data_IF_679395395458
#
_entry.id   IF_679395395458
#
_cell.length_a   1.000
_cell.length_b   1.000
_cell.length_c   1.000
_cell.angle_alpha   90.00
_cell.angle_beta   90.00
_cell.angle_gamma   90.00
#
_symmetry.space_group_name_H-M   'P 1'
#
loop_
_entity.id
_entity.type
_entity.pdbx_description
1 polymer ?
#
# COMPACT_ATOMS: atom_id res chain seq x y z
N UNK A 1 -5.52 5.34 -15.91
CA UNK A 1 -5.04 6.66 -15.09
C UNK A 1 -5.85 6.62 -14.02
N UNK A 2 -5.11 6.67 -12.93
CA UNK A 2 -5.97 6.61 -11.26
C UNK A 2 -7.19 7.97 -11.15
N UNK A 3 -8.44 7.76 -10.99
CA UNK A 3 -9.32 8.88 -11.05
C UNK A 3 -9.03 9.64 -9.50
N UNK A 4 -9.12 10.98 -10.02
CA UNK A 4 -8.96 11.56 -8.84
C UNK A 4 -10.60 11.50 -7.60
N UNK A 5 -9.99 11.00 -6.74
CA UNK A 5 -10.78 10.14 -5.78
C UNK A 5 -10.47 10.78 -4.57
N UNK A 6 -9.18 12.11 -4.01
CA UNK A 6 -8.96 12.46 -2.88
C UNK A 6 -8.84 13.87 -3.01
N UNK A 7 -9.73 14.61 -3.40
CA UNK A 7 -9.91 15.70 -3.38
C UNK A 7 -10.24 16.48 -1.80
N UNK A 8 -9.13 17.06 -1.40
CA UNK A 8 -9.67 17.17 -0.16
C UNK A 8 -10.82 18.37 0.03
N UNK A 9 -11.47 18.34 1.12
CA UNK A 9 -12.61 18.88 1.32
C UNK A 9 -12.03 20.07 2.34
N UNK A 10 -12.16 20.80 2.40
CA UNK A 10 -12.31 22.13 2.88
C UNK A 10 -13.22 22.36 3.71
N UNK A 11 -13.88 22.44 4.82
CA UNK A 11 -15.00 22.66 5.71
C UNK A 11 -15.26 22.42 6.75
N UNK A 12 -14.83 21.01 7.45
CA UNK A 12 -15.94 20.36 8.35
C UNK A 12 -15.41 19.58 9.28
N UNK A 13 -15.19 19.41 10.60
CA UNK A 13 -14.32 18.79 11.14
C UNK A 13 -14.85 16.87 11.26
N UNK A 14 -14.89 16.59 9.93
CA UNK A 14 -15.61 15.28 9.23
C UNK A 14 -14.42 14.70 9.00
N UNK A 15 -13.96 13.34 9.24
CA UNK A 15 -12.95 12.77 9.02
C UNK A 15 -13.81 11.44 7.97
N UNK A 16 -13.79 11.73 6.97
CA UNK A 16 -14.67 10.72 5.68
C UNK A 16 -13.71 9.44 5.04
N UNK A 17 -12.70 10.07 4.73
CA UNK A 17 -11.62 9.31 4.14
C UNK A 17 -10.17 9.29 4.63
N UNK A 18 -9.11 8.48 4.30
CA UNK A 18 -7.94 8.56 5.01
C UNK A 18 -7.26 9.91 4.42
N UNK A 19 -7.77 10.83 3.88
CA UNK A 19 -7.27 11.75 2.56
C UNK A 19 -6.97 12.93 3.74
N UNK A 20 -8.42 13.01 4.33
CA UNK A 20 -8.83 14.01 5.67
C UNK A 20 -7.56 14.22 7.10
N UNK A 21 -7.10 12.56 6.83
CA UNK A 21 -5.72 12.45 7.97
C UNK A 21 -4.57 13.57 7.89
N UNK A 22 -4.13 14.04 9.08
CA UNK A 22 -3.18 14.81 9.56
C UNK A 22 -2.47 14.23 8.86
N UNK A 23 -1.71 12.91 8.32
CA UNK A 23 -0.79 12.49 7.82
C UNK A 23 -0.74 12.92 6.65
N UNK A 24 -1.83 12.64 5.46
CA UNK A 24 -1.86 12.84 4.29
C UNK A 24 -1.83 13.98 3.76
N UNK A 25 -1.99 15.28 4.60
CA UNK A 25 -2.15 16.90 4.77
C UNK A 25 -0.52 17.50 5.31
N UNK A 26 0.21 16.32 5.72
CA UNK A 26 1.78 16.96 6.82
C UNK A 26 2.84 16.36 6.70
N UNK A 27 2.90 15.02 5.97
CA UNK A 27 3.76 13.92 5.67
C UNK A 27 5.05 14.77 4.65
N UNK A 28 6.03 14.95 5.32
CA UNK A 28 6.99 15.66 4.97
C UNK A 28 7.76 15.01 4.08
N UNK A 29 7.86 15.58 2.75
CA UNK A 29 9.19 15.41 1.53
C UNK A 29 9.57 16.79 1.49
N UNK A 30 10.93 16.29 1.27
CA UNK A 30 11.95 17.75 0.77
C UNK A 30 11.79 19.40 1.23
N UNK A 31 11.11 19.37 1.82
CA UNK A 31 10.80 21.17 2.52
C UNK A 31 9.08 21.27 1.73
N UNK A 32 8.16 20.17 1.25
CA UNK A 32 7.26 20.06 0.97
C UNK A 32 6.10 19.15 1.58
N UNK A 33 5.22 18.40 1.32
CA UNK A 33 3.98 17.56 1.67
C UNK A 33 4.43 16.49 0.40
N UNK A 34 4.60 15.38 1.24
CA UNK A 34 4.29 14.09 -0.33
C UNK A 34 3.15 13.84 -0.87
N UNK A 35 2.09 14.46 -0.44
CA UNK A 35 0.79 14.47 -0.98
C UNK A 35 0.42 16.07 -1.11
N UNK A 36 -0.05 16.01 -2.35
CA UNK A 36 -0.25 17.42 -2.78
C UNK A 36 -1.25 16.98 -4.29
N UNK A 37 -1.78 18.22 -5.12
CA UNK A 37 -2.80 17.64 -5.88
C UNK A 37 -2.41 18.13 -7.20
N UNK A 38 -0.97 17.79 -7.20
CA UNK A 38 -0.59 17.54 -8.60
C UNK A 38 0.59 16.43 -8.18
N UNK A 39 0.65 15.68 -7.32
CA UNK A 39 1.50 14.56 -7.10
C UNK A 39 0.45 13.58 -6.93
N UNK A 40 -1.03 13.32 -6.43
CA UNK A 40 -1.86 12.47 -6.38
C UNK A 40 -1.96 11.22 -6.26
N UNK A 41 -1.50 11.61 -8.52
CA UNK A 41 -1.66 10.31 -9.16
C UNK A 41 0.23 10.06 -9.32
N UNK A 42 0.95 10.49 -8.89
CA UNK A 42 2.55 9.43 -8.78
C UNK A 42 3.17 9.71 -7.01
N UNK A 43 2.68 9.77 -5.99
CA UNK A 43 3.20 10.19 -4.92
C UNK A 43 1.67 9.08 -4.67
N UNK A 44 2.57 7.56 -4.20
CA UNK A 44 1.94 6.80 -4.18
C UNK A 44 1.88 6.42 -2.10
N UNK A 45 0.70 6.15 -1.44
CA UNK A 45 0.56 5.52 -0.20
C UNK A 45 0.46 4.02 -0.35
N UNK A 46 1.27 3.14 0.14
CA UNK A 46 0.90 2.08 0.02
C UNK A 46 0.42 1.69 1.67
N UNK A 47 -0.84 0.79 2.16
CA UNK A 47 -0.85 -0.12 3.57
C UNK A 47 -0.82 -1.14 3.24
N UNK A 48 0.06 -1.69 4.15
CA UNK A 48 1.33 -3.25 4.04
C UNK A 48 0.27 -3.52 5.33
N UNK A 49 0.10 -4.80 5.12
CA UNK A 49 -1.05 -6.30 5.51
C UNK A 49 -0.34 -7.39 5.89
N UNK A 50 -0.26 -7.90 6.68
CA UNK A 50 0.00 -9.37 6.89
C UNK A 50 -1.00 -10.21 7.16
N UNK A 51 -1.06 -11.47 7.02
CA UNK A 51 -2.91 -12.06 7.35
C UNK A 51 -2.36 -13.32 7.46
N UNK A 52 -2.78 -14.31 8.20
CA UNK A 52 -2.47 -16.07 8.52
C UNK A 52 -3.89 -16.68 8.05
N UNK A 53 -3.72 -17.79 6.65
CA UNK A 53 -5.20 -18.36 6.22
C UNK A 53 -4.56 -19.69 6.61
N UNK A 54 -5.92 -20.92 6.01
CA UNK A 54 -5.29 -21.88 5.74
C UNK A 54 -6.02 -22.26 4.67
N UNK A 55 -4.90 -22.56 3.69
CA UNK A 55 -5.12 -23.42 2.32
C UNK A 55 -5.60 -24.30 2.37
N UNK A 56 -5.80 -25.66 3.17
CA UNK A 56 -5.89 -27.04 3.12
C UNK A 56 -7.09 -27.06 4.38
N UNK A 57 -8.22 -28.10 3.79
CA UNK A 57 -9.13 -28.96 4.75
C UNK A 57 -8.58 -29.77 5.15
N UNK A 58 -9.01 -29.88 6.18
CA UNK A 58 -8.52 -31.46 6.84
C UNK A 58 -7.16 -31.59 7.26
N UNK A 59 -6.46 -30.35 7.01
CA UNK A 59 -5.08 -29.94 7.93
C UNK A 59 -4.49 -28.97 8.87
N UNK A 60 -4.25 -29.17 9.84
CA UNK A 60 -3.65 -27.89 10.90
C UNK A 60 -2.13 -26.95 9.88
N UNK A 61 -3.18 -26.24 8.94
CA UNK A 61 -1.85 -25.56 8.14
C UNK A 61 -2.00 -23.94 8.17
N UNK A 62 -1.01 -23.20 8.87
CA UNK A 62 -1.31 -21.90 8.48
C UNK A 62 -0.19 -21.53 7.52
N UNK A 63 -0.73 -20.31 6.40
CA UNK A 63 -0.04 -19.93 5.32
C UNK A 63 0.25 -18.29 5.76
N UNK A 64 0.84 -17.77 5.63
CA UNK A 64 1.10 -16.51 5.60
C UNK A 64 0.87 -15.41 4.14
N UNK A 65 0.21 -14.32 4.11
CA UNK A 65 0.12 -13.20 2.78
C UNK A 65 0.53 -11.98 3.36
N UNK A 66 1.68 -11.81 2.88
CA UNK A 66 1.93 -10.22 2.75
C UNK A 66 1.77 -9.40 1.30
N UNK A 67 1.05 -8.77 1.71
CA UNK A 67 0.35 -7.71 0.38
C UNK A 67 -0.06 -6.45 0.90
N UNK A 68 -0.38 -5.42 0.30
CA UNK A 68 -0.44 -3.98 0.17
C UNK A 68 -1.53 -3.87 -0.49
N UNK A 69 -2.32 -2.59 0.02
CA UNK A 69 -3.76 -1.67 -1.19
C UNK A 69 -3.22 -0.44 -1.21
N UNK A 70 -3.04 -0.31 -2.45
CA UNK A 70 -3.22 1.32 -3.23
C UNK A 70 -4.04 2.16 -2.08
N UNK A 71 -3.71 3.31 -1.23
CA UNK A 71 -4.30 4.23 -0.79
C UNK A 71 -5.08 5.31 -1.36
N UNK A 72 -4.54 5.56 -2.77
CA UNK A 72 -4.97 6.51 -3.41
C UNK A 72 -5.74 6.62 -4.46
N UNK A 73 -6.40 5.23 -4.03
CA UNK A 73 -7.94 4.48 -4.88
C UNK A 73 -9.18 5.36 -3.76
N UNK A 74 -10.43 5.33 -4.78
CA UNK A 74 -11.26 5.31 -3.71
C UNK A 74 -11.50 4.49 -2.38
N UNK A 75 -12.13 5.06 -1.83
CA UNK A 75 -12.12 3.74 -0.08
C UNK A 75 -12.91 2.41 -0.97
N UNK A 76 -13.81 2.52 -2.13
CA UNK A 76 -14.20 0.89 -2.19
C UNK A 76 -13.94 0.32 -3.29
N UNK A 77 -12.44 1.15 -3.64
CA UNK A 77 -11.34 0.06 -4.50
C UNK A 77 -10.49 -0.66 -3.92
N UNK A 78 -10.18 0.15 -2.61
CA UNK A 78 -8.45 -0.08 -2.17
C UNK A 78 -8.43 -1.51 -1.86
N UNK A 79 -9.22 -2.47 -1.24
CA UNK A 79 -9.26 -3.34 -0.91
C UNK A 79 -10.08 -4.87 -1.58
N UNK A 80 -10.16 -4.22 -3.24
CA UNK A 80 -10.53 -5.20 -3.84
C UNK A 80 -9.16 -5.94 -4.60
N UNK A 81 -9.43 -7.48 -4.57
CA UNK A 81 -8.78 -8.20 -5.10
C UNK A 81 -8.04 -7.75 -6.17
N UNK A 82 -8.42 -7.10 -7.42
CA UNK A 82 -7.84 -6.87 -8.38
C UNK A 82 -6.73 -5.39 -8.10
N UNK A 83 -6.71 -4.83 -6.96
CA UNK A 83 -6.27 -4.12 -6.76
C UNK A 83 -5.25 -4.10 -5.19
N UNK A 84 -4.94 -5.04 -4.90
CA UNK A 84 -4.18 -5.48 -3.59
C UNK A 84 -3.08 -6.65 -4.45
N UNK A 85 -1.75 -6.01 -4.03
CA UNK A 85 -0.52 -6.32 -4.40
C UNK A 85 -0.16 -7.61 -3.33
N UNK A 86 0.08 -8.50 -3.88
CA UNK A 86 0.95 -9.30 -2.94
C UNK A 86 2.17 -9.51 -3.41
N UNK A 87 3.03 -8.91 -1.67
CA UNK A 87 4.42 -8.71 -1.64
C UNK A 87 5.25 -10.17 -1.21
N UNK A 88 4.41 -10.97 -0.79
CA UNK A 88 5.30 -12.82 -0.55
C UNK A 88 3.94 -13.40 0.11
N UNK A 89 4.28 -15.04 0.26
CA UNK A 89 4.02 -16.02 0.99
C UNK A 89 4.90 -16.25 2.18
N UNK A 90 4.19 -16.46 3.38
CA UNK A 90 5.12 -17.08 4.14
C UNK A 90 4.88 -18.70 3.97
N UNK A 91 5.52 -19.69 4.28
CA UNK A 91 5.30 -21.25 4.00
C UNK A 91 5.00 -21.78 5.56
N UNK A 92 3.86 -22.38 5.31
CA UNK A 92 3.47 -23.02 6.93
C UNK A 92 4.38 -24.12 7.34
N UNK A 93 4.22 -25.19 8.11
CA UNK A 93 2.60 -25.30 8.55
C UNK A 93 2.05 -24.53 10.20
N UNK A 94 2.85 -23.68 10.15
CA UNK A 94 3.10 -22.60 11.30
C UNK A 94 3.45 -21.31 11.42
N UNK A 95 1.96 -20.43 12.01
CA UNK A 95 3.20 -19.19 11.71
C UNK A 95 4.49 -18.60 12.27
N UNK A 96 4.98 -18.31 11.10
CA UNK A 96 6.07 -17.95 11.05
C UNK A 96 6.91 -17.35 12.43
N UNK A 97 8.26 -18.03 12.92
CA UNK A 97 8.36 -17.06 13.96
C UNK A 97 9.08 -15.76 13.73
N UNK A 98 9.60 -15.26 14.94
CA UNK A 98 9.81 -13.67 14.80
C UNK A 98 11.04 -13.33 13.51
N UNK A 99 12.08 -14.36 14.29
CA UNK A 99 13.44 -14.19 13.57
C UNK A 99 13.76 -14.51 11.88
N UNK A 100 12.52 -15.71 11.27
CA UNK A 100 12.52 -15.72 10.22
C UNK A 100 11.67 -14.80 9.30
N UNK A 101 10.96 -13.99 10.03
CA UNK A 101 9.73 -13.02 9.26
C UNK A 101 10.51 -12.48 8.84
N UNK A 102 12.15 -11.65 9.24
CA UNK A 102 12.95 -10.68 8.89
C UNK A 102 13.15 -10.96 7.42
N UNK A 103 13.87 -12.55 7.28
CA UNK A 103 13.96 -12.76 5.92
C UNK A 103 13.09 -12.91 4.89
N UNK A 104 12.20 -12.90 5.12
CA UNK A 104 10.91 -12.04 4.12
C UNK A 104 10.25 -10.90 3.84
N UNK A 105 10.78 -10.09 5.03
CA UNK A 105 10.84 -8.72 4.76
C UNK A 105 11.62 -8.09 4.28
N UNK A 106 13.15 -8.41 4.41
CA UNK A 106 14.48 -8.02 3.82
C UNK A 106 13.97 -7.65 2.38
N UNK A 107 13.84 -8.23 1.49
CA UNK A 107 13.84 -7.89 -0.03
C UNK A 107 12.64 -7.11 0.15
N UNK A 108 11.80 -7.39 0.84
CA UNK A 108 10.36 -6.07 0.61
C UNK A 108 11.01 -4.55 1.02
N UNK A 109 11.20 -4.60 2.03
CA UNK A 109 11.89 -3.53 2.25
C UNK A 109 13.33 -2.66 1.66
N UNK A 110 13.87 -3.35 0.74
CA UNK A 110 14.71 -3.11 -0.13
C UNK A 110 14.01 -2.41 -0.98
N UNK A 111 12.91 -3.15 -1.85
CA UNK A 111 12.03 -2.86 -2.87
C UNK A 111 11.31 -1.05 -2.30
N UNK A 112 10.87 -1.14 -1.50
CA UNK A 112 10.40 0.26 -0.89
C UNK A 112 11.04 0.98 -0.79
N UNK A 113 12.23 1.02 -0.33
CA UNK A 113 13.62 2.05 -0.14
C UNK A 113 13.65 2.68 -1.81
N UNK A 114 14.21 1.90 -2.31
CA UNK A 114 14.24 2.32 -3.95
C UNK A 114 13.04 2.73 -4.68
N UNK A 115 11.66 2.26 -4.30
CA UNK A 115 10.30 3.14 -4.06
C UNK A 115 10.38 4.41 -3.95
N UNK A 116 10.77 4.41 -2.99
CA UNK A 116 10.93 6.10 -2.19
C UNK A 116 11.97 7.06 -2.79
N UNK A 117 12.82 6.37 -3.24
CA UNK A 117 14.16 7.54 -4.25
C UNK A 117 13.08 7.77 -5.02
N UNK A 118 12.34 6.71 -5.90
CA UNK A 118 11.61 7.29 -7.15
C UNK A 118 11.81 5.94 -7.54
N UNK A 119 10.82 5.97 -9.00
CA UNK A 119 10.87 4.73 -9.82
C UNK A 119 9.90 5.22 -10.93
N UNK A 120 10.80 4.93 -12.39
CA UNK A 120 10.54 5.45 -13.51
C UNK A 120 9.87 4.04 -14.04
N UNK A 121 8.39 4.11 -13.92
CA UNK A 121 7.50 3.82 -14.76
C UNK A 121 7.54 3.22 -16.30
N UNK A 122 7.92 2.53 -17.11
CA UNK A 122 8.46 2.31 -18.18
C UNK A 122 6.96 2.85 -19.32
N UNK A 123 7.22 3.07 -20.40
CA UNK A 123 6.42 3.84 -21.70
C UNK A 123 5.22 2.44 -22.20
N UNK A 124 3.87 2.92 -21.41
CA UNK A 124 2.80 2.08 -22.08
C UNK A 124 1.97 2.43 -22.63
N UNK A 125 1.18 1.89 -23.36
CA UNK A 125 0.37 2.39 -24.70
C UNK A 125 -0.25 3.67 -23.76
N UNK A 126 -0.81 3.54 -22.67
CA UNK A 126 -1.57 4.63 -22.03
C UNK A 126 -0.95 5.53 -21.60
N UNK A 127 0.66 5.42 -21.48
CA UNK A 127 1.82 6.88 -20.88
C UNK A 127 2.74 6.08 -22.00
N UNK A 128 2.44 7.50 -23.09
CA UNK A 128 3.67 6.92 -24.12
C UNK A 128 5.25 7.98 -23.61
N UNK A 129 5.14 8.55 -22.62
CA UNK A 129 6.58 9.08 -22.15
C UNK A 129 7.01 8.53 -20.36
N UNK A 130 5.87 7.39 -20.12
CA UNK A 130 6.41 6.76 -19.23
C UNK A 130 6.06 7.28 -17.72
N UNK A 131 5.82 7.19 -16.45
CA UNK A 131 5.64 8.02 -15.30
C UNK A 131 6.27 7.53 -14.30
N UNK A 132 6.94 9.10 -13.47
CA UNK A 132 8.13 9.01 -12.29
C UNK A 132 7.03 8.93 -11.17
N UNK A 133 7.30 7.51 -10.65
CA UNK A 133 6.59 7.34 -9.26
C UNK A 133 7.28 7.53 -8.10
N UNK A 134 6.68 8.12 -7.12
CA UNK A 134 7.19 7.80 -5.48
C UNK A 134 6.40 7.02 -4.54
N UNK A 135 6.82 6.02 -4.02
CA UNK A 135 6.04 5.22 -2.98
C UNK A 135 6.30 5.78 -1.34
N UNK A 136 5.30 6.18 -0.55
CA UNK A 136 5.88 6.14 0.73
C UNK A 136 4.63 4.65 1.74
N UNK A 137 5.76 4.58 2.84
CA UNK A 137 4.39 3.57 3.34
C UNK A 137 4.09 3.98 4.82
N UNK A 138 3.11 4.82 4.79
CA UNK A 138 2.53 5.20 5.81
C UNK A 138 1.85 4.31 6.78
N UNK A 139 2.39 3.32 7.47
CA UNK A 139 2.07 2.49 8.62
C UNK A 139 0.45 2.36 8.74
N UNK A 140 -0.36 1.79 9.72
CA UNK A 140 0.01 -0.04 10.47
C UNK A 140 -0.85 -0.88 10.10
N UNK A 141 -1.20 -1.98 10.24
CA UNK A 141 -1.80 -3.78 10.85
C UNK A 141 -3.85 -3.25 10.55
N UNK A 142 -3.97 -3.06 9.53
CA UNK A 142 -5.60 -3.33 9.57
C UNK A 142 -6.15 -4.39 8.96
N UNK A 143 -6.64 -5.59 9.77
CA UNK A 143 -7.75 -6.48 9.44
C UNK A 143 -8.65 -5.92 8.51
N UNK A 144 -8.44 -6.66 7.08
CA UNK A 144 -9.47 -6.03 6.26
C UNK A 144 -11.12 -6.29 6.69
N UNK A 145 -11.52 -5.59 6.77
CA UNK A 145 -13.07 -6.59 6.81
C UNK A 145 -13.26 -7.36 6.08
N UNK A 146 -13.32 -8.42 7.02
CA UNK A 146 -14.28 -9.80 5.86
C UNK A 146 -15.50 -9.24 5.24
N UNK A 147 -15.37 -9.85 3.83
CA UNK A 147 -16.89 -9.69 3.27
C UNK A 147 -17.91 -10.48 3.12
#
# INVERSE_FOLDING_TARGET
>A
MLKLSGVQREGVNLYSDIYDGKIWKTFPFNGSTFFTLETVTTHLDLLFNLDWFQPFTYSQHSTGAIYASVCNLPRSERNKPENTIYLGFLSGPKEVELERINHYLAPIVDELLDLWKGWRVPKTYQCSDGLDIKVALIVRSSDIPAT
#
